data_IF_444749478069
#
_entry.id   IF_444749478069
#
_cell.length_a   1.000
_cell.length_b   1.000
_cell.length_c   1.000
_cell.angle_alpha   90.00
_cell.angle_beta   90.00
_cell.angle_gamma   90.00
#
_symmetry.space_group_name_H-M   'P 1'
#
loop_
_entity.id
_entity.type
_entity.pdbx_description
1 polymer ?
#
# COMPACT_ATOMS: atom_id res chain seq x y z
N UNK A 1 -11.56 73.15 72.89
CA UNK A 1 -11.59 71.64 72.35
C UNK A 1 -12.45 71.83 71.02
N UNK A 2 -12.33 71.25 70.15
CA UNK A 2 -13.02 70.50 68.96
C UNK A 2 -12.35 69.67 68.27
N UNK A 3 -11.46 68.73 68.26
CA UNK A 3 -10.68 67.60 67.07
C UNK A 3 -11.76 67.45 65.98
N UNK A 4 -11.61 67.43 64.66
CA UNK A 4 -12.04 66.89 63.72
C UNK A 4 -11.17 66.30 62.61
N UNK A 5 -11.57 64.92 62.62
CA UNK A 5 -10.92 64.10 62.24
C UNK A 5 -10.47 64.07 61.09
N UNK A 6 -8.98 63.72 60.35
CA UNK A 6 -8.58 63.05 58.92
C UNK A 6 -8.92 62.22 58.33
N UNK A 7 -9.79 61.71 56.98
CA UNK A 7 -9.99 61.06 56.31
C UNK A 7 -10.11 61.34 54.98
N UNK A 8 -8.87 61.23 54.60
CA UNK A 8 -8.71 61.23 53.22
C UNK A 8 -9.01 60.00 52.67
N UNK A 9 -9.90 59.64 50.82
CA UNK A 9 -10.22 58.91 50.79
C UNK A 9 -9.36 58.56 50.11
N UNK A 10 -8.71 57.06 50.45
CA UNK A 10 -7.79 56.34 49.56
C UNK A 10 -8.14 56.03 48.29
N UNK A 11 -8.30 56.37 47.45
CA UNK A 11 -8.28 55.78 46.13
C UNK A 11 -8.09 54.58 45.51
N UNK A 12 -8.39 53.91 45.68
CA UNK A 12 -8.39 52.34 45.34
C UNK A 12 -8.13 51.93 43.66
N UNK A 13 -7.76 52.45 43.08
CA UNK A 13 -7.89 52.56 41.47
C UNK A 13 -7.64 50.92 41.30
N UNK A 14 -8.76 50.47 41.20
CA UNK A 14 -9.29 49.24 40.49
C UNK A 14 -8.99 49.04 39.09
N UNK A 15 -7.89 48.16 39.10
CA UNK A 15 -7.64 47.80 37.75
C UNK A 15 -8.57 46.62 37.39
N UNK A 16 -9.31 47.39 35.98
CA UNK A 16 -10.11 46.45 35.31
C UNK A 16 -9.38 45.42 34.51
N UNK A 17 -9.15 44.41 34.95
CA UNK A 17 -9.17 42.83 34.59
C UNK A 17 -10.09 42.93 33.69
N UNK A 18 -9.76 43.01 32.07
CA UNK A 18 -10.16 42.87 30.96
C UNK A 18 -10.50 41.17 31.24
N UNK A 19 -11.11 40.76 30.65
CA UNK A 19 -11.55 39.06 30.58
C UNK A 19 -11.34 38.96 29.18
N UNK A 20 -10.07 37.96 28.59
CA UNK A 20 -9.91 37.85 27.53
C UNK A 20 -11.20 37.53 26.93
N UNK A 21 -12.13 38.29 25.89
CA UNK A 21 -12.74 37.78 24.96
C UNK A 21 -12.73 36.33 24.30
N UNK A 22 -13.76 35.70 24.86
CA UNK A 22 -13.96 34.48 25.04
C UNK A 22 -13.77 34.04 23.26
N UNK A 23 -14.56 35.01 22.79
CA UNK A 23 -14.55 34.77 21.20
C UNK A 23 -13.09 34.75 20.15
N UNK A 24 -12.07 34.81 21.17
CA UNK A 24 -11.31 35.19 20.16
C UNK A 24 -10.19 33.88 20.44
N UNK A 25 -10.71 33.02 21.23
CA UNK A 25 -9.70 31.73 21.21
C UNK A 25 -10.96 30.47 20.68
N UNK A 26 -12.01 31.26 20.78
CA UNK A 26 -13.12 29.99 20.69
C UNK A 26 -13.04 29.53 19.16
N UNK A 27 -12.93 31.07 18.22
CA UNK A 27 -13.08 30.75 16.69
C UNK A 27 -11.46 29.85 16.29
N UNK A 28 -10.65 30.01 16.32
CA UNK A 28 -9.32 29.08 16.03
C UNK A 28 -9.94 27.75 16.40
N UNK A 29 -10.36 27.62 17.65
CA UNK A 29 -10.63 25.90 17.90
C UNK A 29 -11.93 25.23 17.26
N UNK A 30 -12.65 25.66 16.95
CA UNK A 30 -13.54 25.60 16.11
C UNK A 30 -13.49 25.47 14.82
N UNK A 31 -12.20 26.37 13.70
CA UNK A 31 -11.69 26.36 12.99
C UNK A 31 -10.57 25.14 12.72
N UNK A 32 -9.90 24.68 13.46
CA UNK A 32 -9.41 23.15 13.75
C UNK A 32 -9.99 21.92 14.00
N UNK A 33 -10.88 22.15 14.90
CA UNK A 33 -12.03 21.03 14.96
C UNK A 33 -12.95 20.34 14.33
N UNK A 34 -13.54 21.16 13.52
CA UNK A 34 -14.86 21.28 12.46
C UNK A 34 -14.18 20.26 11.34
N UNK A 35 -13.35 20.79 10.80
CA UNK A 35 -12.30 19.84 9.52
C UNK A 35 -11.42 18.80 9.79
N UNK A 36 -11.03 18.28 11.00
CA UNK A 36 -10.45 17.60 11.56
C UNK A 36 -11.28 16.38 11.39
N UNK A 37 -12.48 16.46 12.50
CA UNK A 37 -13.51 15.86 12.49
C UNK A 37 -14.28 15.68 11.12
N UNK A 38 -14.36 16.47 10.20
CA UNK A 38 -15.01 16.28 8.93
C UNK A 38 -14.22 15.12 8.08
N UNK A 39 -12.94 15.54 8.49
CA UNK A 39 -12.20 14.43 7.86
C UNK A 39 -11.60 13.10 7.91
N UNK A 40 -12.37 12.96 9.07
CA UNK A 40 -12.49 11.65 10.16
C UNK A 40 -13.53 11.03 9.87
N UNK A 41 -14.69 11.56 9.56
CA UNK A 41 -15.89 11.10 9.05
C UNK A 41 -16.21 11.03 7.63
N UNK A 42 -15.18 11.79 6.74
CA UNK A 42 -15.15 11.30 5.46
C UNK A 42 -14.35 10.23 4.98
N UNK A 43 -13.40 10.20 5.91
CA UNK A 43 -12.10 8.89 5.56
C UNK A 43 -12.86 7.78 6.08
N UNK A 44 -14.05 7.90 7.07
CA UNK A 44 -14.76 6.62 8.07
C UNK A 44 -15.85 5.93 6.71
N UNK A 45 -16.38 7.12 5.93
CA UNK A 45 -17.24 7.35 4.98
C UNK A 45 -16.74 6.33 3.52
N UNK A 46 -15.63 6.53 3.67
CA UNK A 46 -14.76 6.11 1.89
C UNK A 46 -14.97 4.81 1.69
N UNK A 47 -15.00 3.61 2.59
CA UNK A 47 -16.07 2.56 2.13
C UNK A 47 -16.24 1.99 4.05
N UNK A 48 -17.30 1.47 3.94
CA UNK A 48 -17.42 0.28 4.82
C UNK A 48 -17.61 -1.23 3.73
N UNK A 49 -16.20 -1.53 4.17
CA UNK A 49 -15.39 -2.63 3.34
C UNK A 49 -16.88 -3.59 3.25
N UNK A 50 -18.05 -3.34 2.06
CA UNK A 50 -19.04 -4.58 2.39
C UNK A 50 -18.78 -5.81 2.01
N UNK A 51 -18.35 -6.80 2.67
CA UNK A 51 -17.60 -8.04 2.40
C UNK A 51 -18.79 -9.05 1.66
N UNK A 52 -18.59 -9.14 0.48
CA UNK A 52 -19.03 -9.79 -0.47
C UNK A 52 -20.24 -10.68 0.27
N UNK A 53 -21.17 -10.95 0.08
CA UNK A 53 -22.20 -12.18 0.93
C UNK A 53 -21.82 -13.12 0.18
N UNK A 54 -21.05 -13.93 1.20
CA UNK A 54 -21.49 -15.35 1.61
C UNK A 54 -22.10 -15.87 0.75
N UNK A 55 -22.41 -16.36 -0.46
CA UNK A 55 -23.54 -17.66 -1.03
C UNK A 55 -24.12 -18.14 -0.51
N UNK A 56 -25.12 -18.49 0.00
CA UNK A 56 -25.25 -19.60 0.51
C UNK A 56 -26.93 -19.65 0.61
N UNK A 57 -27.51 -20.46 0.23
CA UNK A 57 -28.02 -22.06 0.47
C UNK A 57 -27.38 -23.26 0.25
N UNK A 58 -26.42 -23.26 -0.98
CA UNK A 58 -25.54 -24.19 -1.23
C UNK A 58 -24.58 -24.69 -0.50
N UNK A 59 -23.93 -23.71 -0.37
CA UNK A 59 -23.28 -24.16 0.94
C UNK A 59 -23.56 -24.88 1.81
N UNK A 60 -24.81 -24.77 2.25
CA UNK A 60 -25.27 -25.26 3.64
C UNK A 60 -25.48 -26.53 3.36
N UNK A 61 -26.39 -27.04 1.57
CA UNK A 61 -26.85 -28.35 1.15
C UNK A 61 -25.98 -29.22 1.61
N UNK A 62 -24.71 -28.91 1.24
CA UNK A 62 -23.69 -30.26 2.09
C UNK A 62 -23.07 -30.13 3.45
N UNK A 63 -24.08 -30.95 3.93
CA UNK A 63 -24.27 -31.18 5.15
C UNK A 63 -22.86 -31.74 5.98
N UNK A 64 -22.07 -32.12 4.94
CA UNK A 64 -20.64 -32.72 5.29
C UNK A 64 -20.00 -31.75 5.07
N UNK A 65 -18.85 -31.12 5.74
CA UNK A 65 -17.74 -30.32 4.99
C UNK A 65 -17.54 -31.00 3.71
N UNK A 66 -17.32 -30.26 2.40
CA UNK A 66 -16.60 -30.66 1.47
C UNK A 66 -15.18 -31.44 1.81
N UNK A 67 -14.48 -32.29 1.99
CA UNK A 67 -13.11 -32.47 2.72
C UNK A 67 -12.89 -32.76 1.46
N UNK A 68 -12.14 -31.09 1.12
CA UNK A 68 -11.21 -31.29 0.09
C UNK A 68 -9.99 -31.84 0.69
N UNK A 69 -9.38 -32.66 -0.61
CA UNK A 69 -7.57 -32.97 -0.09
C UNK A 69 -7.04 -31.58 -0.08
N UNK A 70 -6.34 -31.04 1.03
CA UNK A 70 -5.59 -29.96 1.39
C UNK A 70 -4.21 -29.97 0.20
N UNK A 71 -4.17 -31.21 -0.16
CA UNK A 71 -2.86 -31.32 -1.37
C UNK A 71 -3.39 -32.36 -2.26
N UNK A 72 -3.67 -31.84 -3.30
CA UNK A 72 -3.87 -32.69 -4.73
C UNK A 72 -2.37 -33.12 -5.11
N UNK A 73 -2.10 -34.43 -4.51
CA UNK A 73 -0.89 -34.91 -5.21
C UNK A 73 -0.86 -34.80 -6.66
N UNK A 74 -1.59 -34.85 -7.19
CA UNK A 74 -1.40 -34.85 -8.81
C UNK A 74 -1.11 -33.28 -9.16
N UNK A 75 -1.66 -32.40 -8.45
CA UNK A 75 -1.54 -30.87 -9.16
C UNK A 75 0.30 -30.95 -9.65
N UNK A 76 1.42 -31.08 -8.55
CA UNK A 76 2.62 -31.24 -8.66
C UNK A 76 3.23 -32.14 -9.52
N UNK A 77 2.25 -33.44 -9.51
CA UNK A 77 3.26 -34.50 -10.90
C UNK A 77 2.89 -33.83 -11.68
N UNK A 78 2.00 -33.36 -12.42
CA UNK A 78 1.52 -32.39 -13.67
C UNK A 78 2.23 -31.35 -13.73
N UNK A 79 2.97 -30.60 -12.83
CA UNK A 79 3.59 -29.37 -12.81
C UNK A 79 5.03 -29.40 -12.89
N UNK A 80 5.87 -28.56 -13.88
CA UNK A 80 7.19 -28.85 -14.44
C UNK A 80 7.91 -27.76 -13.82
N UNK A 81 9.14 -27.97 -13.57
CA UNK A 81 10.14 -26.66 -12.75
C UNK A 81 10.33 -26.31 -13.99
N UNK A 82 10.35 -24.43 -13.91
CA UNK A 82 10.85 -23.71 -14.48
C UNK A 82 11.70 -23.11 -13.92
N UNK A 83 13.27 -22.97 -14.93
CA UNK A 83 14.06 -22.04 -14.12
C UNK A 83 14.76 -22.00 -12.47
N UNK A 84 14.36 -23.84 -12.38
CA UNK A 84 15.32 -24.70 -11.44
C UNK A 84 16.59 -24.02 -11.09
N UNK A 85 16.90 -23.79 -9.51
CA UNK A 85 18.47 -23.27 -9.63
C UNK A 85 18.93 -21.95 -10.16
N UNK A 86 18.27 -21.11 -11.34
CA UNK A 86 18.71 -20.43 -12.08
C UNK A 86 17.93 -19.09 -11.57
N UNK A 87 16.98 -18.76 -10.31
CA UNK A 87 16.10 -17.62 -9.86
C UNK A 87 16.54 -17.94 -8.53
N UNK A 88 17.18 -17.15 -7.91
CA UNK A 88 17.52 -16.84 -6.88
C UNK A 88 16.73 -15.95 -6.29
N UNK A 89 15.65 -16.89 -5.51
CA UNK A 89 14.64 -16.12 -4.34
C UNK A 89 13.31 -15.23 -5.18
N UNK A 90 12.80 -15.98 -5.96
CA UNK A 90 11.86 -15.36 -6.93
C UNK A 90 11.07 -14.62 -5.95
N UNK A 91 10.82 -13.29 -5.60
CA UNK A 91 9.22 -12.61 -5.33
C UNK A 91 7.77 -12.73 -5.90
N UNK A 92 7.78 -11.94 -7.09
CA UNK A 92 6.64 -11.59 -8.24
C UNK A 92 7.16 -12.19 -9.44
N UNK A 93 6.28 -12.23 -9.83
CA UNK A 93 6.07 -12.68 -11.16
C UNK A 93 4.79 -12.72 -12.33
N UNK A 94 5.21 -11.92 -13.63
CA UNK A 94 4.45 -11.52 -14.34
C UNK A 94 4.61 -12.35 -16.36
N UNK A 95 3.90 -12.83 -16.35
CA UNK A 95 3.90 -13.51 -17.79
C UNK A 95 3.25 -12.77 -19.03
N UNK A 96 4.35 -12.62 -20.04
CA UNK A 96 3.68 -11.77 -21.20
C UNK A 96 3.09 -12.77 -22.24
N UNK A 97 1.89 -12.87 -22.69
CA UNK A 97 1.79 -13.64 -24.19
C UNK A 97 2.34 -13.78 -25.34
N UNK A 98 2.46 -12.58 -25.49
CA UNK A 98 3.30 -12.39 -26.88
C UNK A 98 4.39 -12.82 -27.29
N UNK A 99 5.49 -12.73 -26.35
CA UNK A 99 6.98 -12.48 -26.33
C UNK A 99 6.82 -14.11 -25.74
N UNK A 100 6.09 -14.71 -24.98
CA UNK A 100 6.32 -15.97 -24.22
C UNK A 100 7.43 -16.06 -23.16
N UNK A 101 7.15 -14.68 -22.96
CA UNK A 101 8.59 -14.74 -21.38
C UNK A 101 7.52 -13.94 -19.92
N UNK A 102 8.10 -15.21 -19.38
CA UNK A 102 8.19 -14.83 -17.53
C UNK A 102 9.12 -13.97 -17.39
N UNK A 103 8.59 -12.91 -16.87
CA UNK A 103 9.30 -12.02 -15.90
C UNK A 103 9.39 -12.64 -14.46
N UNK A 104 10.25 -12.06 -13.66
CA UNK A 104 10.59 -12.68 -12.32
C UNK A 104 11.63 -12.21 -11.12
N UNK A 105 11.39 -11.36 -10.41
CA UNK A 105 12.25 -10.22 -9.71
C UNK A 105 13.01 -11.07 -8.78
N UNK A 106 14.53 -11.08 -8.65
CA UNK A 106 14.96 -12.17 -7.65
C UNK A 106 16.38 -11.62 -6.62
N UNK A 107 16.59 -11.92 -5.73
CA UNK A 107 17.13 -11.75 -4.36
C UNK A 107 18.23 -10.94 -4.55
N UNK A 108 18.94 -11.36 -5.66
CA UNK A 108 20.33 -11.01 -6.60
C UNK A 108 20.31 -9.54 -7.15
N UNK A 109 18.89 -8.94 -7.26
CA UNK A 109 19.06 -7.14 -7.32
C UNK A 109 18.47 -7.69 -8.77
N UNK A 110 18.49 -8.89 -9.72
CA UNK A 110 17.92 -9.12 -11.19
C UNK A 110 16.61 -9.13 -11.57
N UNK A 111 15.88 -8.79 -12.60
CA UNK A 111 14.83 -8.78 -13.08
C UNK A 111 14.92 -9.76 -14.15
N UNK A 112 15.22 -11.38 -14.50
CA UNK A 112 15.34 -12.52 -14.92
C UNK A 112 13.92 -12.36 -16.12
N UNK A 113 14.48 -13.07 -16.94
CA UNK A 113 13.49 -13.39 -18.13
C UNK A 113 13.28 -14.67 -18.24
N UNK A 114 12.70 -15.06 -18.72
CA UNK A 114 12.47 -17.18 -18.21
C UNK A 114 11.40 -17.13 -19.91
N UNK A 115 12.49 -17.76 -21.30
CA UNK A 115 11.70 -17.99 -21.87
C UNK A 115 10.59 -19.34 -21.88
N UNK A 116 9.64 -19.49 -22.63
CA UNK A 116 9.16 -20.85 -22.32
C UNK A 116 9.30 -21.02 -23.72
N UNK A 117 9.74 -22.27 -23.93
CA UNK A 117 9.70 -23.04 -25.44
C UNK A 117 8.64 -24.02 -25.22
N UNK A 118 8.75 -24.88 -26.10
CA UNK A 118 7.26 -26.18 -26.15
C UNK A 118 7.51 -27.02 -25.35
N UNK A 119 8.53 -26.89 -24.61
CA UNK A 119 9.23 -28.19 -24.07
C UNK A 119 10.16 -27.89 -22.98
N UNK A 120 10.12 -28.52 -22.17
CA UNK A 120 10.70 -28.34 -20.62
C UNK A 120 12.56 -27.81 -20.97
N UNK A 121 12.89 -28.94 -21.77
CA UNK A 121 14.16 -29.06 -22.01
C UNK A 121 14.18 -27.19 -22.98
N UNK A 122 13.78 -26.31 -23.13
CA UNK A 122 13.66 -25.57 -24.15
C UNK A 122 13.41 -23.84 -23.16
N UNK A 123 13.79 -24.37 -21.66
CA UNK A 123 13.37 -23.22 -21.00
C UNK A 123 14.56 -22.69 -20.79
N UNK A 124 14.76 -21.00 -21.18
CA UNK A 124 16.32 -20.35 -21.52
C UNK A 124 16.02 -18.98 -20.34
N UNK A 125 16.52 -18.90 -19.27
CA UNK A 125 16.76 -17.98 -17.86
C UNK A 125 18.05 -16.93 -18.47
N UNK A 126 17.63 -15.54 -18.45
CA UNK A 126 18.33 -14.73 -19.36
C UNK A 126 18.51 -13.31 -17.42
N UNK A 127 19.48 -12.54 -17.30
CA UNK A 127 19.36 -11.95 -16.63
C UNK A 127 19.20 -10.71 -17.19
N UNK A 128 18.12 -9.66 -17.14
CA UNK A 128 17.52 -8.82 -18.01
C UNK A 128 18.28 -7.58 -17.74
N UNK A 129 17.68 -7.10 -16.36
CA UNK A 129 18.22 -5.91 -15.96
C UNK A 129 18.33 -5.69 -14.48
N UNK A 130 19.20 -5.38 -13.77
CA UNK A 130 19.64 -4.97 -12.51
C UNK A 130 19.20 -4.04 -11.65
N UNK A 131 18.50 -3.63 -10.55
CA UNK A 131 17.72 -2.97 -10.26
C UNK A 131 18.90 -2.36 -9.39
N UNK A 132 19.89 -3.23 -9.15
CA UNK A 132 20.92 -2.84 -7.85
C UNK A 132 20.17 -2.80 -6.71
N UNK A 133 18.97 -3.30 -6.34
CA UNK A 133 18.09 -3.56 -5.08
C UNK A 133 17.73 -4.79 -4.87
N UNK A 134 16.12 -4.72 -4.63
CA UNK A 134 15.45 -5.75 -4.18
C UNK A 134 14.07 -5.63 -5.14
N UNK A 135 14.08 -6.19 -6.19
CA UNK A 135 12.79 -6.42 -7.08
C UNK A 135 11.95 -7.21 -6.18
N UNK A 136 10.46 -6.32 -5.93
CA UNK A 136 9.30 -6.80 -5.03
C UNK A 136 8.13 -7.22 -5.75
N UNK A 137 7.98 -6.33 -6.43
CA UNK A 137 6.61 -6.40 -7.87
C UNK A 137 6.98 -6.41 -8.77
N UNK A 138 6.24 -6.94 -10.20
CA UNK A 138 6.48 -6.71 -11.65
C UNK A 138 5.01 -6.67 -12.17
N UNK A 139 4.62 -5.77 -12.95
CA UNK A 139 3.45 -5.53 -13.86
C UNK A 139 3.89 -5.40 -15.16
N UNK A 140 3.03 -5.72 -16.09
CA UNK A 140 2.69 -5.59 -17.49
C UNK A 140 1.95 -4.12 -17.97
N UNK A 141 2.90 -2.89 -18.22
CA UNK A 141 1.99 -1.78 -18.07
C UNK A 141 0.86 -1.63 -19.23
N UNK A 142 -0.15 -0.87 -19.35
CA UNK A 142 -1.25 -0.77 -19.99
C UNK A 142 -1.45 -0.93 -21.44
N UNK A 143 0.13 -0.95 -22.24
CA UNK A 143 -0.60 -0.91 -23.56
C UNK A 143 0.99 -2.43 -23.74
N UNK A 144 1.39 -3.22 -22.56
CA UNK A 144 2.00 -4.29 -23.39
C UNK A 144 3.43 -4.21 -23.44
N UNK A 145 3.94 -2.79 -23.56
CA UNK A 145 5.28 -2.68 -24.19
C UNK A 145 6.54 -2.63 -23.08
N UNK A 146 5.84 -2.45 -21.78
CA UNK A 146 6.80 -2.18 -20.55
C UNK A 146 6.72 -2.82 -19.58
N UNK A 147 7.63 -3.31 -18.70
CA UNK A 147 7.54 -4.09 -17.29
C UNK A 147 7.45 -3.16 -16.00
N UNK A 148 6.71 -2.45 -15.35
CA UNK A 148 6.90 -1.81 -14.36
C UNK A 148 7.70 -3.06 -13.07
N UNK A 149 8.74 -2.22 -12.65
CA UNK A 149 9.06 -2.72 -10.92
C UNK A 149 9.17 -2.22 -10.03
N UNK A 150 8.95 -2.76 -8.88
CA UNK A 150 8.84 -1.85 -7.85
C UNK A 150 10.20 -2.38 -7.05
N UNK A 151 10.84 -1.89 -6.21
CA UNK A 151 12.41 -2.12 -5.76
C UNK A 151 12.33 -1.66 -4.53
N UNK A 152 12.02 -2.54 -3.39
CA UNK A 152 12.13 -2.09 -1.88
C UNK A 152 13.52 -1.05 -1.40
N UNK A 153 14.74 -0.99 -2.42
CA UNK A 153 15.78 -0.33 -1.90
C UNK A 153 15.84 0.52 -2.79
N UNK A 154 15.23 0.76 -4.08
CA UNK A 154 14.99 2.44 -4.83
C UNK A 154 14.00 3.01 -4.46
N UNK A 155 12.90 2.90 -3.75
CA UNK A 155 11.76 3.48 -3.70
C UNK A 155 11.93 4.81 -2.65
N UNK A 156 12.72 5.09 -2.21
CA UNK A 156 13.32 6.28 -1.84
C UNK A 156 13.41 7.68 -2.14
N UNK A 157 13.81 7.65 -3.56
CA UNK A 157 13.49 8.74 -4.48
C UNK A 157 12.34 8.46 -5.43
N UNK A 158 11.24 9.22 -5.39
CA UNK A 158 9.34 9.84 -5.81
C UNK A 158 10.04 9.81 -7.45
N UNK A 159 10.37 8.72 -7.73
CA UNK A 159 10.77 8.34 -9.07
C UNK A 159 10.13 6.80 -9.71
N UNK A 160 8.67 6.90 -10.14
CA UNK A 160 8.55 5.71 -11.01
C UNK A 160 10.00 5.50 -11.34
N UNK A 161 11.10 4.78 -11.65
CA UNK A 161 11.69 4.45 -12.52
C UNK A 161 11.53 3.44 -13.67
N UNK A 162 11.42 4.79 -14.59
CA UNK A 162 10.44 4.30 -15.98
C UNK A 162 11.68 3.40 -16.58
N UNK A 163 11.97 2.19 -16.24
CA UNK A 163 12.62 1.52 -17.33
C UNK A 163 12.15 1.29 -18.84
N UNK A 164 12.13 2.31 -19.63
CA UNK A 164 12.02 1.81 -21.14
C UNK A 164 12.59 0.96 -21.89
N UNK A 165 12.38 -0.54 -21.39
CA UNK A 165 12.23 -1.28 -21.69
C UNK A 165 11.74 -1.98 -22.38
N UNK A 166 11.58 -1.52 -24.00
CA UNK A 166 10.68 -2.08 -24.96
C UNK A 166 11.27 -3.72 -25.00
N UNK A 167 9.87 -4.22 -24.60
CA UNK A 167 9.79 -5.79 -25.20
C UNK A 167 10.18 -5.80 -26.47
N UNK A 168 11.28 -6.72 -27.16
CA UNK A 168 11.44 -6.86 -28.54
C UNK A 168 11.28 -8.75 -28.35
#
# INVERSE_FOLDING_TARGET
MAESNTNSPSTSTSATISSPNQSMVVLPMIALLVPTLASALFLFWVDPFDPAQIPSPELTRVKAPVIVPKVSGWILQESEFVGSGQVLGPEDMVYEPSSQVLYTGCADGWVKRVKLGESASDIVVEDWVNTGGRPLGLAIAAHGADVIVGDAHKAFEIGFTYFDAQIS
#
